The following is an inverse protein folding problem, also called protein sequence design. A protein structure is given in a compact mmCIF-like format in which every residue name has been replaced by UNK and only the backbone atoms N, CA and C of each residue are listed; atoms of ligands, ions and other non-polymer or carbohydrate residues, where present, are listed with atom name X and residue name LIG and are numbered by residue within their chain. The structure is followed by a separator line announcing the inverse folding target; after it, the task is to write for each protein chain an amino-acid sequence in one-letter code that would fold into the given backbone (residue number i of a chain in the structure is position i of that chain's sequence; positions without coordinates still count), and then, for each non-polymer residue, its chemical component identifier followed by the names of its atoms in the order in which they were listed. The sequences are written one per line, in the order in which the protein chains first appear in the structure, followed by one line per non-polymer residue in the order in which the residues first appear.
data_IF_026799327886
#
_entry.id   IF_026799327886
#
_cell.length_a   1.000
_cell.length_b   1.000
_cell.length_c   1.000
_cell.angle_alpha   90.00
_cell.angle_beta   90.00
_cell.angle_gamma   90.00
#
_symmetry.space_group_name_H-M   'P 1'
#
loop_
_entity.id
_entity.type
_entity.pdbx_description
1 polymer ?
#
# COMPACT_ATOMS: atom_id res chain seq x y z
N UNK A 1 0.15 -19.41 -8.87
CA UNK A 1 -1.11 -19.29 -9.23
C UNK A 1 -2.33 -18.45 -8.79
N UNK A 2 -2.96 -18.09 -9.48
CA UNK A 2 -3.68 -16.08 -8.99
C UNK A 2 -5.01 -16.77 -9.89
N UNK A 3 -5.95 -17.03 -8.94
CA UNK A 3 -7.84 -17.27 -8.87
C UNK A 3 -8.42 -16.00 -8.58
N UNK A 4 -9.29 -15.46 -9.89
CA UNK A 4 -10.16 -14.39 -9.39
C UNK A 4 -11.61 -15.15 -9.40
N UNK A 5 -12.18 -14.72 -8.48
CA UNK A 5 -13.67 -14.86 -7.91
C UNK A 5 -14.55 -13.42 -8.26
N UNK A 6 -15.85 -14.05 -8.74
CA UNK A 6 -16.74 -13.04 -8.21
C UNK A 6 -17.83 -13.83 -7.55
N UNK A 7 -18.77 -12.76 -6.50
CA UNK A 7 -19.88 -12.70 -6.29
C UNK A 7 -21.47 -12.66 -6.54
N UNK A 8 -22.62 -13.42 -6.72
CA UNK A 8 -23.24 -13.22 -7.45
C UNK A 8 -24.28 -14.06 -6.53
N UNK A 9 -25.33 -13.39 -6.09
CA UNK A 9 -26.73 -13.94 -5.61
C UNK A 9 -26.19 -14.82 -4.39
N UNK A 10 -25.38 -14.00 -3.81
CA UNK A 10 -24.82 -14.77 -2.48
C UNK A 10 -23.65 -15.39 -2.80
N UNK A 11 -23.28 -16.24 -3.78
CA UNK A 11 -22.04 -17.55 -4.38
C UNK A 11 -21.07 -17.01 -4.72
N UNK A 12 -20.06 -17.14 -4.44
CA UNK A 12 -18.56 -17.26 -5.04
C UNK A 12 -18.36 -18.14 -6.30
N UNK A 13 -18.12 -17.66 -7.59
CA UNK A 13 -18.09 -18.14 -8.73
C UNK A 13 -16.36 -17.80 -8.91
N UNK A 14 -15.36 -18.86 -9.27
CA UNK A 14 -14.40 -18.45 -10.19
C UNK A 14 -14.72 -18.08 -11.26
N UNK A 15 -14.24 -17.31 -12.64
CA UNK A 15 -14.20 -17.02 -13.83
C UNK A 15 -13.10 -16.71 -14.63
N UNK A 16 -11.92 -16.46 -13.97
CA UNK A 16 -10.37 -16.63 -13.89
C UNK A 16 -9.28 -16.81 -13.41
N UNK A 17 -8.72 -18.05 -14.24
CA UNK A 17 -7.47 -18.41 -13.57
C UNK A 17 -6.17 -18.23 -14.15
N UNK A 18 -4.71 -17.38 -13.71
CA UNK A 18 -3.69 -17.51 -14.32
C UNK A 18 -2.63 -18.47 -13.49
N UNK A 19 -2.62 -19.77 -14.14
CA UNK A 19 -1.73 -20.71 -13.94
C UNK A 19 -0.69 -21.16 -15.12
N UNK A 20 0.24 -20.64 -15.04
CA UNK A 20 1.37 -20.73 -15.84
C UNK A 20 2.51 -21.15 -14.94
N UNK A 21 3.46 -21.97 -15.76
CA UNK A 21 5.00 -22.73 -15.24
C UNK A 21 5.95 -21.66 -14.63
N UNK A 22 5.70 -19.93 -15.12
CA UNK A 22 6.48 -19.28 -14.76
C UNK A 22 6.05 -18.63 -13.17
N UNK A 23 6.50 -17.84 -12.27
CA UNK A 23 6.05 -16.87 -11.16
C UNK A 23 5.58 -15.78 -11.87
N UNK A 24 4.71 -15.79 -11.65
CA UNK A 24 3.67 -14.33 -12.62
C UNK A 24 4.24 -13.29 -11.20
N UNK A 25 4.06 -13.77 -9.92
CA UNK A 25 4.16 -12.52 -8.57
C UNK A 25 5.05 -12.83 -8.00
N UNK A 26 5.46 -11.82 -7.17
CA UNK A 26 6.33 -12.19 -5.45
C UNK A 26 5.39 -11.32 -4.70
N UNK A 27 5.43 -11.65 -3.73
CA UNK A 27 5.06 -11.14 -2.33
C UNK A 27 6.13 -11.19 -1.33
N UNK A 28 6.31 -10.25 -0.88
CA UNK A 28 7.51 -9.38 0.20
C UNK A 28 7.01 -8.65 1.19
N UNK A 29 7.38 -9.27 2.59
CA UNK A 29 7.35 -8.17 3.56
C UNK A 29 8.28 -6.83 3.15
N UNK A 30 7.28 -5.69 2.94
CA UNK A 30 8.14 -4.50 3.64
C UNK A 30 9.67 -3.94 4.03
N UNK A 31 9.40 -5.17 5.44
CA UNK A 31 10.62 -5.31 6.30
C UNK A 31 12.14 -5.82 5.82
N UNK A 32 11.47 -7.11 4.80
CA UNK A 32 12.94 -7.53 4.18
C UNK A 32 13.25 -7.00 3.83
N UNK A 33 12.72 -6.06 2.30
CA UNK A 33 13.19 -4.88 1.42
C UNK A 33 13.86 -3.73 2.34
N UNK A 34 13.56 -3.41 3.21
CA UNK A 34 14.35 -1.90 4.03
C UNK A 34 15.47 -2.56 4.36
N UNK A 35 15.54 -3.96 4.98
CA UNK A 35 16.58 -4.56 5.63
C UNK A 35 17.81 -4.70 4.71
N UNK A 36 17.21 -5.19 3.45
CA UNK A 36 18.45 -5.02 2.46
C UNK A 36 18.79 -4.21 1.69
N UNK A 37 17.68 -3.30 1.46
CA UNK A 37 18.18 -2.29 0.72
C UNK A 37 18.90 -1.22 1.62
N UNK A 38 18.83 -1.23 3.10
CA UNK A 38 19.81 -0.53 4.08
C UNK A 38 21.26 -1.30 4.20
N UNK A 39 20.78 -2.68 3.95
CA UNK A 39 22.58 -3.44 3.82
C UNK A 39 23.21 -3.66 2.58
N UNK A 40 22.85 -3.09 1.33
CA UNK A 40 23.04 -2.04 0.36
C UNK A 40 23.35 -1.16 0.44
N UNK A 41 23.17 -0.19 0.97
CA UNK A 41 23.28 1.13 1.03
C UNK A 41 24.49 1.12 1.49
N UNK A 42 24.62 0.53 3.31
CA UNK A 42 26.24 0.76 3.82
C UNK A 42 27.06 0.19 2.85
N UNK A 43 26.65 -0.72 1.40
CA UNK A 43 28.15 -0.92 0.91
C UNK A 43 28.60 0.38 -0.29
N UNK A 44 27.63 0.99 -0.60
CA UNK A 44 27.61 2.23 -1.32
C UNK A 44 28.75 3.62 -0.91
N UNK A 45 29.42 4.83 -1.69
CA UNK A 45 29.59 5.79 -0.94
C UNK A 45 28.47 6.75 -0.52
N UNK A 46 27.20 6.84 -0.90
CA UNK A 46 26.58 7.53 -0.39
C UNK A 46 26.06 8.26 0.99
N UNK A 47 26.05 8.99 1.62
CA UNK A 47 26.20 9.11 2.69
C UNK A 47 24.63 9.54 3.20
N UNK A 48 24.22 8.47 4.28
CA UNK A 48 22.83 9.15 4.99
C UNK A 48 22.80 9.78 6.31
N UNK A 49 22.24 10.42 6.46
CA UNK A 49 22.22 11.64 7.57
C UNK A 49 20.79 11.71 7.88
N UNK A 50 20.81 11.32 9.32
CA UNK A 50 19.54 11.80 10.00
C UNK A 50 18.92 12.76 10.59
N UNK A 51 18.41 13.93 9.61
CA UNK A 51 18.48 15.45 9.98
C UNK A 51 16.77 15.69 9.56
N UNK A 52 16.47 16.12 10.21
CA UNK A 52 15.15 16.94 10.20
C UNK A 52 15.11 18.52 8.97
N UNK A 53 14.26 17.84 7.83
CA UNK A 53 14.69 19.37 6.69
C UNK A 53 13.25 19.80 7.89
N UNK A 54 13.82 21.32 7.68
CA UNK A 54 12.72 22.42 7.51
C UNK A 54 12.01 23.22 6.87
N UNK A 55 13.09 23.48 5.50
CA UNK A 55 12.84 24.06 4.34
C UNK A 55 13.20 23.74 3.24
N UNK A 56 12.97 23.96 2.10
CA UNK A 56 13.80 23.76 0.63
C UNK A 56 13.21 25.45 0.22
N UNK A 57 14.45 25.86 -0.41
CA UNK A 57 14.48 26.88 -1.22
C UNK A 57 14.77 26.18 -2.79
N UNK A 58 13.09 26.58 -3.44
CA UNK A 58 13.80 26.16 -5.01
C UNK A 58 14.24 26.81 -5.74
N UNK A 59 14.78 28.64 -5.66
CA UNK A 59 15.68 29.25 -6.16
C UNK A 59 16.69 28.71 -6.39
N UNK A 60 17.79 28.19 -4.98
CA UNK A 60 18.81 27.91 -4.93
C UNK A 60 19.46 26.62 -4.46
N UNK A 61 18.07 25.71 -4.45
CA UNK A 61 18.29 24.02 -4.34
C UNK A 61 18.61 24.20 -3.33
N UNK A 62 18.48 24.84 -2.20
CA UNK A 62 18.72 24.85 -1.02
C UNK A 62 17.90 23.76 0.06
N UNK A 63 18.80 22.91 0.65
CA UNK A 63 17.74 22.25 1.86
C UNK A 63 18.41 22.62 3.55
N UNK A 64 17.57 23.46 4.01
CA UNK A 64 17.83 23.58 5.36
C UNK A 64 17.29 22.67 6.36
N UNK A 65 17.91 22.15 7.25
CA UNK A 65 17.79 21.26 8.25
C UNK A 65 18.09 22.06 9.53
N UNK A 66 17.72 20.94 10.85
CA UNK A 66 17.55 21.86 12.10
C UNK A 66 19.38 22.49 12.66
N UNK A 67 20.50 21.58 11.73
CA UNK A 67 21.89 21.93 12.08
C UNK A 67 22.59 22.70 10.97
N UNK A 68 22.27 22.75 9.68
CA UNK A 68 22.84 23.53 8.47
C UNK A 68 21.55 23.40 7.74
N UNK A 69 22.37 24.43 6.52
CA UNK A 69 21.65 24.75 5.00
C UNK A 69 22.89 24.65 3.70
N UNK A 70 22.29 23.73 2.99
CA UNK A 70 23.25 23.40 2.22
C UNK A 70 22.36 23.13 0.61
N UNK A 71 23.46 23.81 -0.10
CA UNK A 71 22.56 23.57 -1.77
C UNK A 71 23.32 22.41 -2.71
N UNK A 72 22.58 21.96 -3.29
CA UNK A 72 22.39 21.27 -4.16
C UNK A 72 22.48 21.01 -5.45
N UNK A 73 22.58 20.32 -6.62
CA UNK A 73 22.12 20.11 -7.70
C UNK A 73 21.49 19.74 -7.97
N UNK A 74 20.84 18.85 -7.28
CA UNK A 74 19.47 17.95 -7.75
C UNK A 74 18.72 17.73 -6.30
N UNK A 75 17.27 18.10 -6.19
CA UNK A 75 16.70 17.70 -5.10
C UNK A 75 15.87 16.52 -5.21
N UNK A 76 15.65 15.52 -4.54
CA UNK A 76 14.69 14.22 -5.12
C UNK A 76 13.92 13.92 -3.76
N UNK A 77 12.57 14.11 -3.44
CA UNK A 77 11.66 14.36 -2.77
C UNK A 77 10.73 13.14 -2.74
N UNK A 78 11.42 12.26 -1.63
CA UNK A 78 10.52 10.65 -1.37
C UNK A 78 9.40 10.80 -0.07
N UNK A 79 9.21 11.79 -0.15
CA UNK A 79 8.54 12.25 1.42
C UNK A 79 7.38 11.36 2.11
N UNK A 80 6.84 10.28 1.29
CA UNK A 80 5.50 10.00 1.29
C UNK A 80 4.49 11.27 1.02
N UNK A 81 3.09 10.42 0.84
CA UNK A 81 1.59 11.34 0.23
C UNK A 81 1.80 12.23 1.29
N UNK A 82 1.95 13.26 2.48
CA UNK A 82 1.09 14.00 3.30
C UNK A 82 2.26 14.91 3.54
N UNK A 83 3.46 14.87 2.88
CA UNK A 83 4.21 16.04 3.12
C UNK A 83 4.01 17.76 2.89
N UNK A 84 4.07 18.55 3.61
CA UNK A 84 3.62 19.94 3.28
C UNK A 84 4.63 20.44 2.42
N UNK A 85 5.81 20.12 2.21
CA UNK A 85 6.92 20.55 1.61
C UNK A 85 6.37 20.44 0.14
N UNK A 86 5.79 19.23 -0.73
CA UNK A 86 5.09 19.15 -1.81
C UNK A 86 4.27 20.66 -2.55
N UNK A 87 3.88 21.05 -1.82
CA UNK A 87 3.25 22.57 -2.17
C UNK A 87 4.24 23.78 -2.77
N UNK A 88 4.93 23.64 -2.05
CA UNK A 88 6.27 23.98 -2.65
C UNK A 88 6.45 24.06 -4.41
N UNK A 89 6.54 23.05 -4.51
CA UNK A 89 6.80 22.34 -5.53
C UNK A 89 5.69 22.38 -7.03
N UNK A 90 4.58 21.95 -6.07
CA UNK A 90 3.18 21.77 -7.09
C UNK A 90 2.48 22.79 -7.03
N UNK A 91 2.40 23.63 -6.50
CA UNK A 91 1.69 24.80 -6.17
C UNK A 91 0.33 24.81 -5.91
N UNK A 92 -0.19 23.97 -5.11
CA UNK A 92 -1.91 23.43 -4.74
C UNK A 92 -2.58 23.04 -6.27
N UNK A 93 -1.85 22.27 -7.37
CA UNK A 93 -2.18 22.11 -8.11
C UNK A 93 -2.48 20.11 -8.11
N UNK A 94 -3.51 19.68 -7.41
CA UNK A 94 -3.91 18.16 -7.34
C UNK A 94 -5.30 17.71 -7.31
N UNK A 95 -5.37 16.85 -7.97
CA UNK A 95 -6.62 15.89 -8.28
C UNK A 95 -7.13 15.35 -7.47
N UNK A 96 -7.47 15.28 -6.30
CA UNK A 96 -7.93 14.43 -5.37
C UNK A 96 -9.55 14.17 -5.28
N UNK A 97 -9.92 12.80 -4.59
CA UNK A 97 -10.84 11.86 -4.76
C UNK A 97 -10.94 11.21 -3.32
N UNK A 98 -12.22 11.10 -2.78
CA UNK A 98 -12.71 10.22 -2.18
C UNK A 98 -13.05 8.78 -2.23
N UNK A 99 -12.95 8.01 -2.17
CA UNK A 99 -13.58 6.70 -2.83
C UNK A 99 -14.74 6.44 -2.16
N UNK A 100 -14.63 6.45 -0.62
CA UNK A 100 -15.40 6.46 0.24
C UNK A 100 -15.95 5.03 0.35
N UNK A 101 -14.28 4.55 0.68
CA UNK A 101 -13.61 3.31 0.79
C UNK A 101 -12.62 3.18 2.05
N UNK A 102 -12.12 2.10 2.78
CA UNK A 102 -11.33 1.97 3.29
C UNK A 102 -10.40 0.32 3.11
N UNK A 103 -9.32 0.68 3.21
CA UNK A 103 -8.51 -0.49 3.16
C UNK A 103 -8.21 -1.20 4.47
N UNK A 104 -8.47 -2.15 4.03
CA UNK A 104 -8.06 -2.85 5.67
C UNK A 104 -7.50 -3.94 5.25
N UNK A 105 -5.69 -4.02 5.99
CA UNK A 105 -4.95 -5.30 5.61
C UNK A 105 -4.93 -5.62 6.92
N UNK A 106 -4.30 -6.60 6.96
CA UNK A 106 -3.69 -7.71 8.46
C UNK A 106 -3.16 -9.12 7.53
N UNK A 107 -2.06 -9.35 8.36
CA UNK A 107 -1.60 -10.15 8.27
C UNK A 107 -2.09 -11.55 8.62
N UNK A 108 -2.43 -12.61 8.36
CA UNK A 108 -3.04 -14.00 8.68
C UNK A 108 -2.37 -15.25 8.58
N UNK A 109 -1.87 -16.15 9.94
CA UNK A 109 -1.67 -17.42 10.00
C UNK A 109 -2.58 -18.31 9.74
N UNK A 110 -2.62 -19.50 8.64
CA UNK A 110 -3.32 -20.65 8.12
C UNK A 110 -2.43 -22.10 8.06
N UNK A 111 -3.53 -22.67 7.92
CA UNK A 111 -3.20 -24.21 8.10
C UNK A 111 -3.62 -24.76 6.44
N UNK A 112 -3.73 -23.85 5.54
CA UNK A 112 -4.17 -24.11 4.41
C UNK A 112 -2.93 -24.80 3.32
N UNK A 113 -3.22 -25.45 2.81
CA UNK A 113 -1.52 -26.55 1.90
C UNK A 113 -1.99 -25.96 0.15
N UNK A 114 -1.07 -25.44 -0.05
CA UNK A 114 -0.92 -24.64 -1.64
C UNK A 114 -2.11 -23.80 -1.92
N UNK A 115 -1.91 -22.78 -0.76
CA UNK A 115 -2.52 -21.76 -1.11
C UNK A 115 -2.36 -20.77 -2.61
N UNK A 116 -2.69 -20.42 -3.64
CA UNK A 116 -2.49 -19.52 -4.49
C UNK A 116 -2.80 -17.90 -4.25
N UNK A 117 -2.53 -17.40 -4.79
CA UNK A 117 -3.23 -15.82 -4.32
C UNK A 117 -4.03 -15.78 -5.35
N UNK A 118 -5.41 -14.98 -4.42
CA UNK A 118 -6.67 -14.67 -4.71
C UNK A 118 -7.70 -13.55 -4.62
N UNK A 119 -8.23 -13.22 -5.39
CA UNK A 119 -8.85 -11.74 -5.46
C UNK A 119 -10.23 -12.16 -5.91
N UNK A 120 -11.31 -12.05 -4.78
CA UNK A 120 -12.66 -11.82 -4.64
C UNK A 120 -12.70 -9.83 -4.70
N UNK A 121 -13.83 -10.09 -5.88
CA UNK A 121 -15.25 -9.05 -6.74
C UNK A 121 -16.42 -9.18 -5.69
N UNK A 122 -16.32 -8.93 -4.24
CA UNK A 122 -17.54 -9.11 -3.19
C UNK A 122 -18.39 -7.78 -3.34
N UNK A 123 -19.34 -8.03 -3.09
CA UNK A 123 -20.53 -7.00 -2.70
C UNK A 123 -20.45 -5.77 -1.93
N UNK A 124 -18.90 -5.95 -1.15
CA UNK A 124 -18.53 -5.00 0.03
C UNK A 124 -17.21 -4.34 -0.85
N UNK A 125 -17.10 -4.49 -1.57
CA UNK A 125 -15.61 -4.40 -2.78
C UNK A 125 -14.60 -5.37 -2.56
N UNK A 126 -13.91 -5.25 -3.35
CA UNK A 126 -12.95 -5.91 -3.58
C UNK A 126 -11.75 -6.36 -2.27
N UNK A 127 -11.64 -8.26 -2.12
CA UNK A 127 -10.70 -8.40 -1.53
C UNK A 127 -9.32 -9.37 -1.95
N UNK A 128 -8.47 -9.20 -1.82
CA UNK A 128 -7.11 -9.97 -2.03
C UNK A 128 -6.71 -10.50 -1.09
N UNK A 129 -6.07 -12.08 -1.00
CA UNK A 129 -5.39 -12.93 -0.23
C UNK A 129 -4.41 -12.67 -1.10
N UNK A 130 -3.38 -12.68 -0.39
CA UNK A 130 -1.51 -12.54 -1.53
C UNK A 130 -0.82 -13.73 -0.09
N UNK A 131 -0.33 -14.69 -0.56
CA UNK A 131 0.88 -14.93 -0.09
C UNK A 131 1.60 -14.86 0.27
N UNK A 132 2.84 -14.66 1.21
CA UNK A 132 4.15 -14.53 1.28
C UNK A 132 4.69 -15.28 2.06
N UNK A 133 4.44 -16.62 2.21
CA UNK A 133 4.84 -17.88 3.57
C UNK A 133 3.94 -18.29 3.31
N UNK A 134 4.55 -19.87 3.51
CA UNK A 134 3.91 -21.46 3.41
C UNK A 134 2.40 -21.36 5.03
N UNK A 135 2.55 -20.45 5.47
CA UNK A 135 1.37 -20.84 6.56
C UNK A 135 0.82 -18.89 6.92
N UNK A 136 1.15 -18.11 5.73
CA UNK A 136 0.66 -16.59 6.16
C UNK A 136 0.89 -15.87 4.66
N UNK A 137 -0.79 -15.56 5.13
CA UNK A 137 -1.12 -14.46 4.12
C UNK A 137 -1.11 -13.25 4.26
N UNK A 138 -1.13 -12.05 3.23
CA UNK A 138 -1.75 -10.49 3.52
C UNK A 138 -3.24 -10.65 3.08
N UNK A 139 -3.62 -10.16 3.74
CA UNK A 139 -5.17 -9.50 3.31
C UNK A 139 -4.97 -8.01 3.15
N UNK A 140 -5.67 -7.58 1.87
CA UNK A 140 -6.01 -6.53 1.67
C UNK A 140 -7.79 -6.43 1.64
N UNK A 141 -8.24 -5.79 2.13
CA UNK A 141 -9.79 -5.41 1.45
C UNK A 141 -10.47 -3.90 1.29
N UNK A 142 -10.50 -3.61 -0.10
CA UNK A 142 -11.11 -1.97 -0.40
C UNK A 142 -12.88 -2.34 -0.28
N UNK A 143 -13.19 -1.70 1.33
CA UNK A 143 -14.54 -1.90 1.78
C UNK A 143 -15.18 -0.66 1.73
N UNK A 144 -16.40 -0.87 1.09
CA UNK A 144 -17.17 0.43 0.93
C UNK A 144 -17.63 0.96 2.19
N UNK A 145 -17.52 2.37 2.82
CA UNK A 145 -17.48 3.18 3.82
C UNK A 145 -18.70 2.77 4.52
N UNK A 146 -19.89 2.31 4.13
CA UNK A 146 -21.52 1.20 4.37
C UNK A 146 -21.02 0.77 4.87
N UNK A 147 -20.52 -0.48 4.82
CA UNK A 147 -20.03 -1.83 5.36
C UNK A 147 -19.22 -1.62 6.56
N UNK A 148 -17.77 -0.59 6.18
CA UNK A 148 -16.81 -0.26 6.94
C UNK A 148 -17.35 0.06 8.53
N UNK A 149 -18.49 0.74 8.37
CA UNK A 149 -18.72 1.63 9.61
C UNK A 149 -19.72 1.08 10.35
N UNK A 150 -20.60 0.25 9.62
CA UNK A 150 -21.75 -0.86 10.50
C UNK A 150 -20.85 -1.77 11.40
N UNK A 151 -19.36 -2.22 10.76
CA UNK A 151 -18.78 -3.23 11.35
C UNK A 151 -17.45 -2.95 12.17
N UNK A 152 -17.19 -1.34 12.22
CA UNK A 152 -16.57 -1.25 12.66
C UNK A 152 -15.72 -1.19 14.32
N UNK A 153 -16.81 -1.43 15.11
CA UNK A 153 -16.63 -2.13 16.57
C UNK A 153 -16.35 -3.70 16.52
N UNK A 154 -16.24 -4.65 15.74
CA UNK A 154 -16.28 -5.77 15.79
C UNK A 154 -15.39 -6.40 14.30
N UNK A 155 -15.24 -5.63 13.67
CA UNK A 155 -13.85 -5.63 12.59
C UNK A 155 -13.64 -6.38 12.77
N UNK A 156 -12.64 -7.37 13.87
CA UNK A 156 -12.05 -8.82 13.54
C UNK A 156 -12.88 -9.92 13.79
N UNK A 157 -13.86 -9.64 14.16
CA UNK A 157 -14.21 -10.75 14.12
C UNK A 157 -15.47 -10.50 12.64
N UNK A 158 -15.84 -9.83 12.08
CA UNK A 158 -16.62 -9.36 10.71
C UNK A 158 -15.70 -10.20 9.82
N UNK A 159 -14.03 -9.37 9.35
CA UNK A 159 -13.00 -9.86 8.94
C UNK A 159 -12.57 -11.68 8.93
N UNK A 160 -12.80 -12.11 10.05
CA UNK A 160 -12.44 -13.42 10.29
C UNK A 160 -13.77 -14.25 9.87
N UNK A 161 -14.64 -14.47 9.71
CA UNK A 161 -15.97 -14.91 9.58
C UNK A 161 -16.38 -14.58 7.86
N UNK A 162 -15.84 -13.51 7.41
CA UNK A 162 -15.27 -13.22 6.01
C UNK A 162 -14.44 -14.13 5.25
N UNK A 163 -13.41 -14.04 6.07
CA UNK A 163 -12.27 -15.45 5.56
C UNK A 163 -12.32 -16.45 5.90
N UNK A 164 -13.02 -16.93 6.48
CA UNK A 164 -13.23 -18.75 6.64
C UNK A 164 -14.15 -18.99 6.02
N UNK A 165 -15.36 -18.30 5.69
CA UNK A 165 -16.62 -18.36 4.32
C UNK A 165 -15.72 -18.61 3.22
N UNK A 166 -15.21 -17.72 2.73
CA UNK A 166 -14.36 -17.69 1.17
C UNK A 166 -13.04 -18.98 1.38
N UNK A 167 -12.69 -19.43 2.57
CA UNK A 167 -11.84 -20.19 2.28
C UNK A 167 -12.08 -21.80 2.94
N UNK A 168 -13.31 -21.94 3.38
CA UNK A 168 -13.96 -22.98 3.77
C UNK A 168 -12.95 -23.60 4.62
N UNK A 169 -13.03 -22.48 5.91
CA UNK A 169 -11.98 -23.13 6.94
C UNK A 169 -11.89 -22.36 8.45
N UNK A 170 -11.83 -22.59 9.32
CA UNK A 170 -11.74 -21.80 10.70
C UNK A 170 -10.13 -21.98 11.13
N UNK A 171 -9.58 -22.72 10.74
CA UNK A 171 -7.82 -22.36 11.00
C UNK A 171 -7.06 -21.64 10.37
N UNK A 172 -7.43 -20.28 10.81
CA UNK A 172 -6.81 -18.75 10.38
C UNK A 172 -6.55 -18.46 11.87
N UNK A 173 -5.73 -17.35 12.00
CA UNK A 173 -5.35 -16.63 12.99
C UNK A 173 -4.98 -15.05 12.47
N UNK A 174 -6.03 -13.90 12.91
CA UNK A 174 -5.51 -12.72 12.27
C UNK A 174 -4.37 -12.28 13.01
N UNK A 175 -3.86 -11.39 12.43
CA UNK A 175 -2.75 -10.43 13.09
C UNK A 175 -3.19 -8.97 13.70
N UNK A 176 -2.51 -8.30 13.47
CA UNK A 176 -2.63 -6.74 13.76
C UNK A 176 -3.43 -6.02 12.88
N UNK A 177 -4.73 -5.76 12.61
CA UNK A 177 -5.60 -5.12 11.75
C UNK A 177 -5.56 -3.67 11.75
N UNK A 178 -4.77 -3.23 10.44
CA UNK A 178 -4.96 -1.68 10.25
C UNK A 178 -6.07 -1.24 8.60
N UNK A 179 -6.78 -0.51 9.18
CA UNK A 179 -7.14 0.74 8.23
C UNK A 179 -7.05 1.80 7.55
N UNK A 180 -7.09 2.00 6.66
CA UNK A 180 -6.66 3.32 5.76
C UNK A 180 -8.06 4.16 5.17
N UNK A 181 -8.46 5.11 5.13
CA UNK A 181 -9.31 5.55 4.30
C UNK A 181 -8.83 5.97 3.15
N UNK A 182 -9.46 5.01 1.35
CA UNK A 182 -8.89 5.24 0.41
C UNK A 182 -9.00 6.78 -0.19
N UNK A 183 -7.98 7.41 -0.74
CA UNK A 183 -8.48 8.29 -2.01
C UNK A 183 -7.75 8.60 -2.79
N UNK A 184 -7.73 9.06 -3.68
CA UNK A 184 -6.84 9.38 -4.86
C UNK A 184 -6.32 10.70 -4.92
N UNK A 185 -4.70 11.06 -5.00
CA UNK A 185 -3.77 11.91 -5.13
C UNK A 185 -3.21 12.00 -6.06
N UNK A 186 -3.71 12.91 -6.97
CA UNK A 186 -2.70 13.06 -8.37
C UNK A 186 -2.31 14.14 -8.53
N UNK A 187 -0.77 14.68 -8.42
CA UNK A 187 -0.23 15.59 -8.75
C UNK A 187 0.08 15.84 -9.96
N UNK A 188 -0.13 17.19 -10.90
CA UNK A 188 0.13 17.88 -11.99
C UNK A 188 1.56 17.78 -12.22
N UNK A 189 2.13 18.96 -11.34
CA UNK A 189 3.61 19.32 -11.24
C UNK A 189 4.67 18.05 -10.36
N UNK A 190 4.91 17.41 -11.12
CA UNK A 190 6.31 16.58 -10.40
C UNK A 190 7.55 17.37 -10.25
N UNK A 191 7.74 17.96 -10.80
CA UNK A 191 9.31 18.90 -10.69
C UNK A 191 9.32 20.30 -10.68
N UNK A 192 10.18 21.79 -10.03
CA UNK A 192 9.90 22.80 -9.89
C UNK A 192 11.68 23.33 -10.25
N UNK A 193 12.39 23.46 -10.99
CA UNK A 193 13.43 23.67 -11.02
C UNK A 193 14.50 22.93 -11.24
N UNK A 194 15.44 22.47 -10.10
CA UNK A 194 16.37 21.04 -9.57
C UNK A 194 15.90 20.62 -8.56
N UNK A 195 14.59 20.17 -8.76
CA UNK A 195 13.70 19.30 -7.29
C UNK A 195 12.43 18.90 -7.91
N UNK A 196 12.57 17.54 -7.62
CA UNK A 196 11.84 16.27 -8.28
C UNK A 196 11.17 15.86 -7.08
N UNK A 197 9.68 15.50 -7.27
CA UNK A 197 8.83 14.24 -6.72
C UNK A 197 8.86 13.35 -6.84
N UNK A 198 9.57 12.26 -6.18
CA UNK A 198 8.92 10.62 -6.59
C UNK A 198 7.78 9.69 -5.20
N UNK A 199 7.77 8.97 -5.91
CA UNK A 199 7.22 7.76 -5.20
C UNK A 199 5.69 8.54 -4.60
N UNK A 200 4.68 8.23 -3.68
CA UNK A 200 3.65 8.30 -3.20
C UNK A 200 3.16 9.64 -2.93
N UNK A 201 4.37 10.56 -3.01
CA UNK A 201 4.36 11.92 -3.05
C UNK A 201 3.83 12.83 -4.55
N UNK A 202 4.21 11.42 -5.46
CA UNK A 202 3.36 12.16 -7.00
C UNK A 202 2.06 11.71 -7.16
N UNK A 203 1.79 10.34 -6.53
CA UNK A 203 0.41 9.97 -6.94
C UNK A 203 -0.01 8.92 -5.82
N UNK A 204 -1.52 8.95 -5.13
CA UNK A 204 -2.01 8.10 -4.26
C UNK A 204 -2.88 7.32 -4.91
N UNK A 205 -3.26 6.22 -5.31
CA UNK A 205 -4.06 5.57 -5.97
C UNK A 205 -4.71 4.18 -5.08
N UNK A 206 -5.84 4.14 -6.03
CA UNK A 206 -6.77 2.99 -5.65
C UNK A 206 -6.21 1.63 -5.60
N UNK A 207 -5.66 0.96 -4.46
CA UNK A 207 -5.50 -0.51 -4.23
C UNK A 207 -6.12 -1.70 -4.80
N UNK A 208 -6.26 -1.82 -6.09
CA UNK A 208 -7.04 -2.94 -6.88
C UNK A 208 -6.93 -4.09 -6.47
N UNK A 209 -5.66 -4.30 -6.47
CA UNK A 209 -5.05 -5.78 -6.09
C UNK A 209 -3.73 -5.99 -5.27
N UNK A 210 -3.67 -4.97 -3.66
CA UNK A 210 -2.97 -4.42 -3.12
C UNK A 210 -1.78 -3.46 -3.63
#
# INVERSE_FOLDING_TARGET
KINLFFEKNNQIKNFLNFDENKNLMFFFENRLIKEHLSKLLKKTKIKVQKKTIRSIDLAENKVSTNLSSKSYDLVVLCLGSNSPIYRKVNGNREIKKNYKEHSITCSVKHQIKDIGAQQFFLKEGPLAILPYNKNKFSVVWSIEDRYFIKNTKNLSNYLKTKLSNLLKTNRISLGNIQSYPLKLSLKRNYYKKNTIILGDGLHVVHPLAG
#
